data_IF_905616846890
#
_entry.id   IF_905616846890
#
_cell.length_a   1.000
_cell.length_b   1.000
_cell.length_c   1.000
_cell.angle_alpha   90.00
_cell.angle_beta   90.00
_cell.angle_gamma   90.00
#
_symmetry.space_group_name_H-M   'P 1'
#
loop_
_entity.id
_entity.type
_entity.pdbx_description
1 polymer ?
#
# COMPACT_ATOMS: atom_id res chain seq x y z
N UNK A 1 7.32 20.62 3.97
CA UNK A 1 7.49 19.15 4.57
C UNK A 1 6.06 18.53 5.07
N UNK A 2 5.58 17.76 4.50
CA UNK A 2 4.32 17.09 4.85
C UNK A 2 4.62 15.95 5.30
N UNK A 3 5.09 15.32 7.02
CA UNK A 3 4.88 14.00 7.41
C UNK A 3 3.51 13.44 7.95
N UNK A 4 3.05 13.20 6.90
CA UNK A 4 1.92 12.24 7.17
C UNK A 4 2.12 11.33 7.11
N UNK A 5 2.81 10.63 8.13
CA UNK A 5 3.02 8.86 8.23
C UNK A 5 1.14 8.04 8.27
N UNK A 6 1.39 7.39 7.80
CA UNK A 6 0.43 6.28 7.89
C UNK A 6 0.28 5.00 8.20
N UNK A 7 -0.39 4.81 9.40
CA UNK A 7 -0.75 2.98 9.98
C UNK A 7 -1.28 2.54 9.29
N UNK A 8 -0.52 1.35 8.62
CA UNK A 8 -1.21 0.20 7.62
C UNK A 8 -1.87 -0.52 8.23
N UNK A 9 -3.08 0.28 8.58
CA UNK A 9 -4.40 -0.62 8.88
C UNK A 9 -5.76 -0.90 7.97
N UNK A 10 -6.76 -1.75 8.19
CA UNK A 10 -7.85 -1.49 6.98
C UNK A 10 -7.42 -0.74 6.00
N UNK A 11 -8.95 -0.51 5.10
CA UNK A 11 -8.97 0.34 3.71
C UNK A 11 -7.78 -0.33 2.97
N UNK A 12 -7.57 -1.09 2.75
CA UNK A 12 -7.03 -2.01 1.29
C UNK A 12 -8.03 -2.86 0.68
N UNK A 13 -8.59 -1.75 -0.08
CA UNK A 13 -9.36 -2.08 -1.22
C UNK A 13 -8.98 -2.29 -2.20
N UNK A 14 -9.31 -3.56 -3.44
CA UNK A 14 -8.90 -3.79 -4.63
C UNK A 14 -7.82 -4.69 -4.35
N UNK A 15 -7.80 -6.20 -4.05
CA UNK A 15 -6.71 -7.17 -3.81
C UNK A 15 -7.28 -8.13 -4.57
N UNK A 16 -6.60 -8.82 -5.53
CA UNK A 16 -6.75 -9.93 -5.96
C UNK A 16 -7.62 -10.85 -4.70
N UNK A 17 -6.54 -10.89 -3.98
CA UNK A 17 -7.27 -12.23 -2.85
C UNK A 17 -8.25 -11.66 -1.99
N UNK A 18 -9.15 -11.98 -1.27
CA UNK A 18 -9.67 -11.38 -0.17
C UNK A 18 -8.38 -11.43 1.62
N UNK A 19 -8.88 -10.12 1.87
CA UNK A 19 -8.14 -9.72 3.05
C UNK A 19 -8.30 -10.99 4.34
N UNK A 20 -7.26 -11.67 5.41
CA UNK A 20 -7.19 -12.13 6.28
C UNK A 20 -8.55 -11.27 7.34
N UNK A 21 -8.04 -10.31 7.39
CA UNK A 21 -8.84 -9.29 8.34
C UNK A 21 -8.85 -8.06 7.38
N UNK A 22 -10.28 -7.59 6.65
CA UNK A 22 -10.46 -6.51 6.03
C UNK A 22 -10.74 -5.54 6.83
N UNK A 23 -11.59 -5.39 8.00
CA UNK A 23 -11.68 -4.59 9.05
C UNK A 23 -10.81 -4.05 10.03
N UNK A 24 -9.64 -4.87 10.39
CA UNK A 24 -8.20 -4.25 11.34
C UNK A 24 -7.25 -4.24 9.89
N UNK A 25 -6.93 -4.98 9.69
CA UNK A 25 -5.72 -5.79 9.12
C UNK A 25 -4.85 -5.53 10.13
N UNK A 26 -3.50 -5.13 10.02
CA UNK A 26 -2.48 -5.58 10.91
C UNK A 26 -2.86 -5.15 12.39
N UNK A 27 -3.82 -3.77 12.48
CA UNK A 27 -4.02 -3.33 13.53
C UNK A 27 -4.48 -4.03 15.05
N UNK A 28 -3.71 -4.64 16.05
CA UNK A 28 -4.20 -4.79 16.90
C UNK A 28 -3.51 -6.31 17.05
N UNK A 29 -2.60 -6.83 15.55
CA UNK A 29 -2.37 -8.17 15.50
C UNK A 29 -0.93 -8.26 15.96
N UNK A 30 -0.21 -9.11 16.81
CA UNK A 30 0.85 -9.71 17.17
C UNK A 30 1.64 -10.36 15.89
N UNK A 31 3.17 -9.97 16.28
CA UNK A 31 3.90 -9.93 15.26
C UNK A 31 4.12 -11.40 14.40
N UNK A 32 3.61 -12.56 15.06
CA UNK A 32 3.21 -14.12 14.63
C UNK A 32 2.70 -14.29 13.34
N UNK A 33 0.86 -13.32 13.47
CA UNK A 33 0.41 -12.98 12.46
C UNK A 33 0.42 -12.60 10.91
N UNK A 34 1.55 -11.67 11.19
CA UNK A 34 2.82 -11.48 10.12
C UNK A 34 3.18 -12.31 9.25
N UNK A 35 2.95 -12.70 8.20
CA UNK A 35 3.96 -13.93 7.28
C UNK A 35 5.28 -13.20 7.20
N UNK A 36 5.69 -12.21 6.82
CA UNK A 36 7.39 -11.89 6.88
C UNK A 36 7.19 -10.54 7.36
N UNK A 37 8.18 -10.41 8.96
CA UNK A 37 8.00 -8.95 9.39
C UNK A 37 9.29 -8.15 8.43
N UNK A 38 9.95 -9.41 7.67
CA UNK A 38 11.21 -8.44 7.10
C UNK A 38 10.06 -7.10 5.69
N UNK A 39 9.16 -8.10 5.46
CA UNK A 39 8.34 -7.06 3.97
C UNK A 39 7.06 -6.35 4.26
N UNK A 40 6.58 -6.66 5.33
CA UNK A 40 5.36 -6.23 5.70
C UNK A 40 5.37 -4.91 6.37
N UNK A 41 4.35 -3.86 5.50
CA UNK A 41 4.88 -2.79 5.68
C UNK A 41 3.56 -2.16 7.18
N UNK A 42 4.33 -1.39 8.23
CA UNK A 42 3.98 -1.02 9.12
C UNK A 42 3.16 0.28 9.03
N UNK A 43 4.69 1.46 8.58
CA UNK A 43 3.91 2.62 8.24
C UNK A 43 4.25 3.45 7.07
N UNK A 44 3.53 3.91 6.26
CA UNK A 44 4.37 4.38 4.89
C UNK A 44 3.85 5.90 4.88
N UNK A 45 4.15 6.74 3.56
CA UNK A 45 3.65 7.79 3.13
C UNK A 45 2.67 7.61 2.46
N UNK A 46 1.97 8.90 1.38
CA UNK A 46 0.90 9.17 0.55
C UNK A 46 1.53 8.51 -0.38
N UNK A 47 2.90 8.95 -0.98
CA UNK A 47 3.44 8.15 -2.24
C UNK A 47 3.16 6.64 -2.26
N UNK A 48 3.22 5.61 -1.37
CA UNK A 48 3.63 4.74 -1.24
C UNK A 48 2.12 3.62 -2.24
N UNK A 49 1.07 4.47 -2.03
CA UNK A 49 -0.08 3.84 -2.47
C UNK A 49 -1.33 4.74 -2.90
N UNK A 50 -2.63 4.21 -3.42
CA UNK A 50 -3.82 4.34 -4.38
C UNK A 50 -4.50 5.13 -2.44
N UNK A 51 -5.23 6.00 -2.87
CA UNK A 51 -5.69 6.36 -2.20
C UNK A 51 -7.64 6.85 -2.60
N UNK A 52 -8.36 6.55 -2.17
CA UNK A 52 -9.88 6.71 -2.20
C UNK A 52 -11.51 7.22 -1.35
N UNK A 53 -11.80 7.71 -1.32
CA UNK A 53 -12.95 7.78 -0.70
C UNK A 53 -14.30 7.19 -0.87
N UNK A 54 -15.52 6.92 0.22
CA UNK A 54 -16.41 5.73 -0.41
C UNK A 54 -17.14 6.46 -1.74
N UNK A 55 -17.13 5.78 -3.04
CA UNK A 55 -18.04 6.54 -3.97
C UNK A 55 -17.20 7.28 -4.93
N UNK A 56 -15.90 7.56 -4.47
CA UNK A 56 -14.63 8.86 -5.38
C UNK A 56 -13.69 7.96 -6.24
N UNK A 57 -13.88 8.53 -7.31
CA UNK A 57 -12.31 8.01 -7.89
C UNK A 57 -10.96 8.07 -7.31
N UNK A 58 -10.20 7.26 -7.24
CA UNK A 58 -8.61 7.17 -6.81
C UNK A 58 -8.20 8.42 -6.71
N UNK A 59 -6.88 8.89 -6.36
CA UNK A 59 -5.91 9.44 -6.33
C UNK A 59 -4.42 9.17 -5.83
N UNK A 60 -3.66 9.94 -5.60
CA UNK A 60 -2.11 9.60 -6.05
C UNK A 60 -1.31 10.82 -5.68
N UNK A 61 -0.30 10.57 -4.91
CA UNK A 61 0.08 12.09 -3.97
C UNK A 61 2.09 11.55 -4.47
N UNK A 62 2.43 12.68 -5.06
CA UNK A 62 3.88 12.58 -5.06
C UNK A 62 4.05 13.93 -4.36
N UNK A 63 5.49 13.42 -3.28
CA UNK A 63 6.20 14.40 -2.64
C UNK A 63 7.62 14.63 -2.81
N UNK A 64 8.71 13.34 -2.85
CA UNK A 64 9.85 13.13 -3.00
C UNK A 64 9.93 13.85 -4.75
N UNK A 65 11.13 14.51 -4.67
CA UNK A 65 11.09 15.09 -6.16
C UNK A 65 10.30 15.18 -7.26
N UNK A 66 9.13 15.45 -7.17
CA UNK A 66 8.15 16.32 -7.60
C UNK A 66 7.95 17.39 -8.51
N UNK A 67 7.96 17.26 -9.33
CA UNK A 67 8.35 18.28 -10.75
C UNK A 67 6.83 18.38 -11.10
N UNK A 68 6.11 18.21 -11.25
CA UNK A 68 4.68 18.73 -11.65
C UNK A 68 3.60 18.77 -10.46
N UNK A 69 1.99 17.87 -10.50
CA UNK A 69 1.37 18.05 -9.72
C UNK A 69 1.64 17.22 -8.73
N UNK A 70 1.31 17.34 -7.39
CA UNK A 70 1.70 17.10 -6.12
C UNK A 70 0.56 15.84 -5.86
N UNK A 71 -0.97 16.22 -6.68
CA UNK A 71 -2.06 15.33 -6.25
C UNK A 71 -2.35 14.94 -7.54
N UNK A 72 -2.77 13.87 -8.01
CA UNK A 72 -2.25 13.32 -9.38
C UNK A 72 -4.18 12.42 -9.09
N UNK A 73 -5.21 13.10 -10.01
CA UNK A 73 -6.39 12.12 -9.98
C UNK A 73 -6.10 10.47 -10.55
N UNK A 74 -6.99 9.70 -10.28
CA UNK A 74 -6.56 8.32 -11.30
C UNK A 74 -7.09 8.39 -12.75
N UNK A 75 -7.62 9.37 -13.10
CA UNK A 75 -7.96 9.35 -14.46
C UNK A 75 -6.84 9.68 -15.40
N UNK A 76 -6.06 10.91 -14.18
CA UNK A 76 -4.82 11.37 -14.49
C UNK A 76 -3.75 10.39 -14.81
N UNK A 77 -3.39 9.46 -14.04
CA UNK A 77 -2.56 8.51 -13.75
C UNK A 77 -1.44 7.93 -14.94
N UNK A 78 -2.22 7.79 -16.06
CA UNK A 78 -1.32 7.13 -17.32
C UNK A 78 -0.58 8.32 -18.03
N UNK A 79 -1.01 9.53 -17.80
CA UNK A 79 -0.07 10.93 -17.99
C UNK A 79 0.83 11.32 -17.05
N UNK A 80 0.75 10.71 -15.64
CA UNK A 80 1.73 11.22 -14.86
C UNK A 80 3.10 10.01 -15.29
N UNK A 81 4.25 11.13 -15.45
CA UNK A 81 5.73 10.31 -15.39
C UNK A 81 6.33 10.69 -14.42
N UNK A 82 5.71 10.84 -13.06
CA UNK A 82 6.24 11.34 -11.91
C UNK A 82 6.59 9.85 -10.85
N UNK A 83 7.42 9.77 -10.44
CA UNK A 83 7.90 8.52 -9.33
C UNK A 83 7.43 9.03 -8.23
N UNK A 84 7.04 7.57 -7.78
CA UNK A 84 5.68 7.22 -6.80
C UNK A 84 6.71 7.09 -5.31
N UNK A 85 8.24 7.51 -5.32
CA UNK A 85 8.85 7.43 -3.59
C UNK A 85 8.52 7.65 -3.20
N UNK A 86 8.81 6.60 -1.96
CA UNK A 86 8.03 6.36 -0.38
C UNK A 86 9.17 5.81 0.24
N UNK A 87 9.39 6.63 1.46
CA UNK A 87 10.19 5.48 2.57
C UNK A 87 8.80 5.30 3.47
N UNK A 88 9.32 3.64 4.31
CA UNK A 88 8.83 2.70 4.57
C UNK A 88 9.23 2.22 5.77
N UNK A 89 8.22 1.94 7.14
CA UNK A 89 8.76 1.22 8.05
C UNK A 89 8.11 -0.26 8.11
N UNK A 90 9.03 -0.91 8.18
CA UNK A 90 8.50 -2.80 8.14
C UNK A 90 8.24 -3.31 9.88
N UNK A 91 7.98 -4.47 9.96
CA UNK A 91 6.98 -4.43 11.20
C UNK A 91 8.33 -5.25 11.89
N UNK A 92 9.51 -4.97 11.62
CA UNK A 92 10.53 -5.39 11.87
C UNK A 92 11.16 -4.42 12.30
N UNK A 93 11.25 -3.35 11.87
CA UNK A 93 11.37 -2.19 12.56
C UNK A 93 12.71 -1.25 11.80
N UNK A 94 12.94 -2.39 10.24
CA UNK A 94 13.94 -1.73 9.52
C UNK A 94 13.22 -0.29 8.82
N UNK A 95 13.61 0.43 8.01
CA UNK A 95 13.56 1.86 7.34
C UNK A 95 13.96 1.39 5.72
N UNK A 96 12.73 1.41 4.73
CA UNK A 96 13.71 1.65 3.21
C UNK A 96 12.98 2.18 2.44
N UNK A 97 13.81 3.15 1.59
CA UNK A 97 13.09 3.53 0.51
C UNK A 97 12.44 3.13 -0.75
N UNK A 98 11.34 3.18 -1.10
CA UNK A 98 10.92 2.43 -2.16
C UNK A 98 10.59 3.65 -3.30
N UNK A 99 10.28 2.45 -4.58
CA UNK A 99 10.07 3.29 -5.67
C UNK A 99 8.71 2.28 -6.18
N UNK A 100 7.08 3.10 -5.69
CA UNK A 100 6.39 2.38 -6.13
C UNK A 100 5.90 2.28 -7.19
N UNK A 101 6.39 3.22 -8.27
CA UNK A 101 5.95 3.75 -9.88
C UNK A 101 5.55 2.31 -10.40
N UNK A 102 6.42 1.24 -10.71
CA UNK A 102 5.62 0.36 -11.55
C UNK A 102 4.62 -0.81 -11.01
N UNK A 103 4.09 -0.83 -9.74
CA UNK A 103 3.09 -1.51 -8.71
C UNK A 103 2.16 -0.33 -9.18
N UNK A 104 2.02 0.81 -8.98
CA UNK A 104 1.29 1.73 -8.63
C UNK A 104 0.53 1.91 -10.43
N UNK A 105 1.42 2.25 -11.40
CA UNK A 105 1.12 2.45 -13.12
C UNK A 105 1.06 0.98 -13.64
N UNK A 106 1.81 -0.13 -13.15
CA UNK A 106 1.11 -1.78 -13.95
C UNK A 106 -0.24 -2.41 -13.48
N UNK A 107 -0.80 -2.08 -12.50
CA UNK A 107 -2.34 -2.67 -12.72
C UNK A 107 -2.80 -1.54 -11.16
N UNK A 108 -3.46 -0.32 -11.69
CA UNK A 108 -4.00 0.49 -10.75
C UNK A 108 -5.04 0.35 -10.02
N UNK A 109 -5.77 -0.74 -10.56
CA UNK A 109 -7.30 -1.41 -10.00
C UNK A 109 -6.76 -2.18 -8.59
N UNK A 110 -5.40 -3.09 -8.96
CA UNK A 110 -4.42 -3.84 -7.86
C UNK A 110 -3.05 -3.66 -7.12
N UNK A 111 -2.88 -2.07 -6.77
CA UNK A 111 -1.68 -1.88 -6.47
C UNK A 111 -1.33 -2.62 -5.08
N UNK A 112 -1.95 -3.42 -4.54
CA UNK A 112 -1.50 -3.62 -2.79
C UNK A 112 -1.00 -5.06 -2.77
N UNK A 113 -0.88 -5.88 -4.23
CA UNK A 113 -0.05 -7.08 -4.35
C UNK A 113 1.13 -7.66 -3.57
N UNK A 114 0.99 -8.74 -2.97
CA UNK A 114 2.39 -9.06 -2.34
C UNK A 114 3.53 -8.93 -3.25
N UNK A 115 4.81 -8.56 -2.90
CA UNK A 115 5.94 -8.29 -4.10
C UNK A 115 7.26 -8.85 -3.01
N UNK A 116 8.31 -9.15 -3.85
CA UNK A 116 9.45 -9.69 -3.02
C UNK A 116 9.98 -8.84 -2.30
N UNK A 117 9.86 -7.29 -2.66
CA UNK A 117 10.68 -6.14 -1.52
C UNK A 117 9.51 -5.67 -0.83
N UNK A 118 8.51 -6.04 -0.56
CA UNK A 118 6.96 -5.22 0.35
C UNK A 118 5.88 -6.13 0.35
N UNK A 119 5.14 -6.21 1.37
CA UNK A 119 3.68 -7.03 1.65
C UNK A 119 2.63 -5.64 2.57
N UNK A 120 1.43 -5.64 1.88
CA UNK A 120 0.71 -4.66 2.22
C UNK A 120 -0.44 -5.28 3.12
N UNK A 121 -0.75 -6.44 2.42
CA UNK A 121 -2.06 -7.25 3.17
C UNK A 121 -1.49 -8.70 3.18
N UNK A 122 -2.39 -9.91 4.54
CA UNK A 122 -2.12 -10.78 4.34
C UNK A 122 -3.35 -11.44 4.01
N UNK A 123 -2.71 -12.15 2.71
CA UNK A 123 -4.63 -12.92 2.08
C UNK A 123 -4.82 -13.82 3.12
N UNK A 124 -6.62 -14.47 2.80
CA UNK A 124 -7.24 -15.11 3.77
C UNK A 124 -6.73 -16.51 3.21
N UNK A 125 -6.45 -17.57 3.78
CA UNK A 125 -6.54 -19.02 3.31
C UNK A 125 -7.28 -19.45 2.50
N UNK A 126 -7.20 -19.79 1.55
CA UNK A 126 -7.80 -20.55 0.50
C UNK A 126 -9.32 -21.19 1.52
N UNK A 127 -10.26 -21.08 0.98
CA UNK A 127 -11.08 -22.43 1.59
C UNK A 127 -11.05 -23.49 1.82
N UNK A 128 -10.12 -24.31 2.35
CA UNK A 128 -10.06 -25.62 2.42
C UNK A 128 -9.91 -26.03 3.50
N UNK A 129 -10.95 -26.87 3.81
CA UNK A 129 -10.71 -27.80 5.32
C UNK A 129 -10.51 -27.13 6.96
N UNK A 130 -12.30 -26.05 6.81
CA UNK A 130 -12.93 -26.23 7.87
C UNK A 130 -13.28 -27.58 8.79
N UNK A 131 -12.61 -27.86 9.94
CA UNK A 131 -12.85 -29.27 10.32
C UNK A 131 -14.70 -29.74 10.66
#
# INVERSE_FOLDING_TARGET
>A
MGCSYKYNTAGLEYTWWPLEDPENGIASKITSWVPDPALYVLIHEPPARRYMAPGSPGWFVHWHYARGPTDVPEEELKHDGQQFISPVLFVEGHVAKHDFTRTIQSDPEHPFEPTKDWIWYKPAAPAEHAP
#
